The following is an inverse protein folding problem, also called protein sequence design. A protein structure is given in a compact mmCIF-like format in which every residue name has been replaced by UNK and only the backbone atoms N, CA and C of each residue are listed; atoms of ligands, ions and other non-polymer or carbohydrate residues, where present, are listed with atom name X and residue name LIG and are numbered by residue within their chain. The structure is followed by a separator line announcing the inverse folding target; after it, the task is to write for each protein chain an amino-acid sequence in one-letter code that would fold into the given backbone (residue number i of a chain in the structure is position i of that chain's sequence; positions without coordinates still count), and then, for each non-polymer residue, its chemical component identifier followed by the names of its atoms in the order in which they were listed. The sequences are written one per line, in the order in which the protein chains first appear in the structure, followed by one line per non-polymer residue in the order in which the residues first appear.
data_IF_146770730428
#
_entry.id   IF_146770730428
#
_cell.length_a   1.000
_cell.length_b   1.000
_cell.length_c   1.000
_cell.angle_alpha   90.00
_cell.angle_beta   90.00
_cell.angle_gamma   90.00
#
_symmetry.space_group_name_H-M   'P 1'
#
loop_
_entity.id
_entity.type
_entity.pdbx_description
1 polymer ?
#
# COMPACT_ATOMS: atom_id res chain seq x y z
N UNK A 1 27.83 -6.94 -13.96
CA UNK A 1 26.40 -7.58 -12.96
C UNK A 1 25.95 -5.91 -12.54
N UNK A 2 26.16 -5.54 -12.31
CA UNK A 2 25.65 -4.03 -11.59
C UNK A 2 25.13 -3.34 -12.80
N UNK A 3 25.21 -2.80 -13.69
CA UNK A 3 24.33 -2.64 -15.16
C UNK A 3 23.02 -3.20 -15.17
N UNK A 4 22.97 -4.67 -14.72
CA UNK A 4 22.13 -5.79 -14.85
C UNK A 4 20.97 -5.24 -13.73
N UNK A 5 21.41 -5.55 -12.68
CA UNK A 5 20.56 -5.11 -11.03
C UNK A 5 19.86 -3.82 -11.52
N UNK A 6 20.77 -2.49 -11.68
CA UNK A 6 20.34 -1.41 -11.97
C UNK A 6 19.04 -1.02 -12.86
N UNK A 7 18.99 -2.00 -14.04
CA UNK A 7 18.11 -2.55 -15.01
C UNK A 7 17.03 -2.86 -14.36
N UNK A 8 17.10 -3.65 -13.25
CA UNK A 8 16.15 -4.79 -12.91
C UNK A 8 15.20 -3.80 -11.92
N UNK A 9 15.82 -3.23 -11.14
CA UNK A 9 15.63 -2.10 -10.22
C UNK A 9 14.52 -0.99 -10.80
N UNK A 10 14.98 -0.53 -12.26
CA UNK A 10 14.12 0.61 -12.68
C UNK A 10 13.25 -0.57 -13.64
N UNK A 11 13.10 -1.33 -14.81
CA UNK A 11 12.13 -2.05 -14.44
C UNK A 11 11.17 -2.62 -13.74
N UNK A 12 11.37 -2.95 -12.36
CA UNK A 12 10.57 -3.46 -11.45
C UNK A 12 9.41 -1.99 -11.00
N UNK A 13 10.38 -0.48 -10.57
CA UNK A 13 9.58 0.61 -10.43
C UNK A 13 8.46 0.87 -10.95
N UNK A 14 9.27 1.10 -12.39
CA UNK A 14 8.10 1.38 -13.38
C UNK A 14 7.20 0.79 -13.79
N UNK A 15 6.76 -0.86 -13.89
CA UNK A 15 6.28 -1.69 -13.90
C UNK A 15 5.34 -1.88 -12.85
N UNK A 16 5.71 -1.06 -11.64
CA UNK A 16 4.96 -1.18 -10.58
C UNK A 16 3.82 0.02 -11.02
N UNK A 17 4.33 1.01 -11.05
CA UNK A 17 4.37 2.58 -11.01
C UNK A 17 2.75 2.14 -12.01
N UNK A 18 2.79 1.67 -13.29
CA UNK A 18 2.33 1.71 -14.42
C UNK A 18 1.19 0.81 -14.00
N UNK A 19 1.07 -0.76 -13.28
CA UNK A 19 0.23 -0.92 -12.57
C UNK A 19 -0.68 -0.39 -12.03
N UNK A 20 0.05 0.01 -11.17
CA UNK A 20 -0.92 0.63 -9.93
C UNK A 20 -1.92 1.92 -10.42
N UNK A 21 -1.42 2.46 -11.57
CA UNK A 21 -2.33 3.70 -11.90
C UNK A 21 -2.91 2.71 -12.57
N UNK A 22 -2.95 1.69 -13.68
CA UNK A 22 -3.92 1.51 -14.58
C UNK A 22 -4.80 0.60 -13.60
N UNK A 23 -4.54 0.23 -12.57
CA UNK A 23 -5.68 -0.25 -11.27
C UNK A 23 -6.44 0.92 -11.03
N UNK A 24 -6.01 2.29 -10.19
CA UNK A 24 -6.49 2.88 -9.61
C UNK A 24 -7.44 3.81 -10.88
N UNK A 25 -7.44 3.70 -12.55
CA UNK A 25 -7.90 4.43 -12.97
C UNK A 25 -9.04 3.17 -13.37
N UNK A 26 -8.94 2.35 -12.89
CA UNK A 26 -10.00 1.02 -13.48
C UNK A 26 -10.96 1.22 -12.54
N UNK A 27 -10.49 1.19 -11.32
CA UNK A 27 -11.56 0.90 -10.03
C UNK A 27 -11.90 2.32 -9.79
N UNK A 28 -11.37 3.39 -10.37
CA UNK A 28 -12.34 4.57 -10.77
C UNK A 28 -13.23 4.97 -11.52
N UNK A 29 -13.14 4.08 -12.67
CA UNK A 29 -14.03 3.79 -13.75
C UNK A 29 -15.19 3.03 -13.43
N UNK A 30 -15.29 2.55 -12.45
CA UNK A 30 -15.74 1.38 -12.32
C UNK A 30 -16.84 1.82 -10.83
N UNK A 31 -16.67 3.29 -10.39
CA UNK A 31 -17.30 3.78 -9.41
C UNK A 31 -18.37 4.30 -9.66
N UNK A 32 -19.49 3.67 -8.95
CA UNK A 32 -21.06 4.75 -9.59
C UNK A 32 -21.00 6.14 -9.54
N UNK A 33 -21.66 6.65 -10.29
CA UNK A 33 -22.15 8.38 -10.69
C UNK A 33 -22.64 8.90 -9.41
N UNK A 34 -23.69 8.14 -8.87
CA UNK A 34 -23.74 8.87 -7.65
C UNK A 34 -22.78 9.11 -6.55
N UNK A 35 -21.49 8.47 -6.54
CA UNK A 35 -20.41 9.12 -5.73
C UNK A 35 -19.93 9.79 -5.97
N UNK A 36 -19.74 10.15 -7.23
CA UNK A 36 -19.43 11.44 -8.21
C UNK A 36 -19.61 12.46 -7.74
N UNK A 37 -20.99 12.54 -8.59
CA UNK A 37 -21.58 14.03 -7.90
C UNK A 37 -21.65 14.87 -6.62
N UNK A 38 -21.56 14.04 -5.53
CA UNK A 38 -21.69 14.52 -4.26
C UNK A 38 -20.44 14.94 -3.90
N UNK A 39 -19.40 15.47 -5.22
CA UNK A 39 -17.61 15.79 -4.03
C UNK A 39 -17.51 16.47 -5.30
N UNK A 40 -16.81 18.00 -4.19
CA UNK A 40 -16.35 19.04 -4.74
C UNK A 40 -15.09 18.64 -5.83
N UNK A 41 -15.19 19.02 -7.17
CA UNK A 41 -14.55 18.53 -7.97
C UNK A 41 -12.90 19.21 -7.57
N UNK A 42 -13.08 20.40 -7.33
CA UNK A 42 -11.49 20.61 -7.41
C UNK A 42 -10.47 20.05 -5.87
N UNK A 43 -11.42 20.26 -5.26
CA UNK A 43 -11.00 19.25 -3.85
C UNK A 43 -10.43 17.65 -3.92
N UNK A 44 -11.42 17.46 -4.56
CA UNK A 44 -11.51 15.86 -5.35
C UNK A 44 -10.27 15.29 -6.50
N UNK A 45 -9.80 16.41 -7.05
CA UNK A 45 -9.28 16.07 -8.08
C UNK A 45 -7.63 16.55 -7.47
N UNK A 46 -7.31 17.31 -6.57
CA UNK A 46 -6.44 17.81 -5.73
C UNK A 46 -6.10 16.37 -4.82
N UNK A 47 -7.36 15.78 -4.28
CA UNK A 47 -6.93 14.77 -3.71
C UNK A 47 -6.09 13.00 -4.06
N UNK A 48 -6.58 13.47 -5.59
CA UNK A 48 -6.72 12.08 -6.68
C UNK A 48 -4.73 12.15 -7.31
N UNK A 49 -4.75 13.41 -7.49
CA UNK A 49 -2.98 13.97 -7.62
C UNK A 49 -2.39 13.74 -6.64
N UNK A 50 -2.55 13.92 -5.12
CA UNK A 50 -1.42 13.90 -4.12
C UNK A 50 -1.82 12.80 -3.85
N UNK A 51 -2.59 11.27 -3.71
CA UNK A 51 -2.59 10.30 -3.76
C UNK A 51 -1.59 9.53 -4.22
N UNK A 52 -1.82 9.73 -6.29
CA UNK A 52 -0.58 9.66 -6.87
C UNK A 52 0.56 9.75 -7.00
N UNK A 53 0.76 10.88 -6.48
CA UNK A 53 2.15 11.12 -5.87
C UNK A 53 2.70 10.21 -4.90
N UNK A 54 2.08 10.45 -3.94
CA UNK A 54 2.44 8.89 -2.78
C UNK A 54 2.44 7.44 -3.23
N UNK A 55 1.47 7.43 -3.93
CA UNK A 55 1.68 5.85 -4.81
C UNK A 55 3.14 6.13 -5.48
N UNK A 56 3.24 6.82 -6.83
CA UNK A 56 4.33 6.59 -7.26
C UNK A 56 5.52 7.21 -6.76
N UNK A 57 6.05 7.74 -5.91
CA UNK A 57 7.72 8.21 -5.09
C UNK A 57 7.33 7.95 -3.54
N UNK A 58 6.92 7.14 -3.27
CA UNK A 58 6.88 6.84 -1.56
C UNK A 58 6.90 5.47 -2.14
N UNK A 59 5.37 4.44 -2.20
CA UNK A 59 4.92 3.10 -2.42
C UNK A 59 5.76 2.56 -3.50
N UNK A 60 5.76 3.11 -4.77
CA UNK A 60 6.46 2.34 -5.89
C UNK A 60 8.36 1.65 -5.15
N UNK A 61 9.28 3.15 -4.33
CA UNK A 61 10.16 2.67 -3.72
C UNK A 61 10.21 1.92 -2.80
N UNK A 62 9.05 1.75 -2.28
CA UNK A 62 8.90 0.89 -0.93
C UNK A 62 8.89 -0.52 -1.55
N UNK A 63 8.12 -0.67 -2.70
CA UNK A 63 7.94 -2.36 -3.11
C UNK A 63 9.35 -2.64 -4.38
N UNK A 64 9.73 -1.69 -4.79
CA UNK A 64 11.12 -2.07 -5.50
C UNK A 64 11.94 -2.26 -4.13
N UNK A 65 12.71 -1.23 -3.15
CA UNK A 65 13.33 -1.81 -2.02
C UNK A 65 12.69 -3.23 -1.56
N UNK A 66 11.37 -3.34 -1.63
CA UNK A 66 10.62 -4.90 -1.05
C UNK A 66 11.53 -6.32 -2.03
N UNK A 67 11.31 -6.11 -2.84
CA UNK A 67 11.82 -6.96 -4.24
C UNK A 67 13.52 -7.10 -4.35
N UNK A 68 13.68 -6.11 -3.77
CA UNK A 68 15.24 -6.16 -3.77
C UNK A 68 15.57 -6.91 -2.54
N UNK A 69 14.84 -6.30 -1.82
CA UNK A 69 15.43 -7.59 -0.26
C UNK A 69 14.69 -8.79 0.16
N UNK A 70 13.80 -9.44 -1.18
CA UNK A 70 13.60 -10.51 -1.18
C UNK A 70 14.90 -10.95 -1.75
N UNK A 71 15.51 -10.32 -2.87
CA UNK A 71 16.34 -10.68 -3.48
C UNK A 71 17.78 -11.05 -2.95
N UNK A 72 18.27 -10.31 -2.23
CA UNK A 72 19.28 -10.23 -1.25
C UNK A 72 19.16 -11.45 -0.48
N UNK A 73 17.96 -11.48 0.38
CA UNK A 73 18.22 -12.51 1.54
C UNK A 73 17.90 -14.12 1.00
N UNK A 74 17.92 -13.97 -0.48
CA UNK A 74 17.71 -15.21 -1.81
C UNK A 74 16.55 -16.01 -1.57
N UNK A 75 15.67 -14.91 -0.64
CA UNK A 75 13.91 -15.44 -0.13
C UNK A 75 13.44 -15.71 -1.93
N UNK A 76 13.42 -15.34 -2.75
CA UNK A 76 13.13 -15.25 -3.96
C UNK A 76 14.71 -14.73 -5.25
N UNK A 77 15.08 -15.90 -5.82
CA UNK A 77 16.06 -15.53 -6.63
C UNK A 77 15.60 -15.47 -7.49
N UNK A 78 14.48 -15.57 -7.82
CA UNK A 78 13.85 -15.06 -9.31
C UNK A 78 12.81 -14.17 -9.38
N UNK A 79 12.79 -13.28 -8.44
CA UNK A 79 11.54 -12.13 -8.40
C UNK A 79 12.24 -10.88 -9.85
N UNK A 80 13.53 -10.62 -9.95
CA UNK A 80 13.89 -10.19 -11.33
C UNK A 80 13.40 -10.30 -12.54
N UNK A 81 12.36 -10.95 -12.45
CA UNK A 81 11.78 -10.87 -13.80
C UNK A 81 10.63 -10.54 -14.24
N UNK A 82 10.19 -9.96 -15.54
CA UNK A 82 9.02 -9.27 -16.09
C UNK A 82 7.94 -9.77 -15.22
N UNK A 83 7.51 -11.18 -15.29
CA UNK A 83 6.43 -11.73 -15.08
C UNK A 83 6.45 -11.99 -13.30
N UNK A 84 7.80 -11.24 -12.69
CA UNK A 84 7.52 -11.39 -11.44
C UNK A 84 6.86 -9.93 -11.01
N UNK A 85 7.54 -8.92 -11.60
CA UNK A 85 7.00 -7.19 -10.94
C UNK A 85 5.59 -7.57 -11.23
N UNK A 86 5.19 -8.16 -12.36
CA UNK A 86 3.73 -8.01 -12.93
C UNK A 86 2.70 -8.02 -11.55
N UNK A 87 3.16 -9.65 -11.03
CA UNK A 87 2.14 -10.64 -10.33
C UNK A 87 2.50 -9.30 -8.77
N UNK A 88 3.47 -8.93 -8.42
CA UNK A 88 3.42 -8.34 -7.13
C UNK A 88 2.91 -7.74 -7.17
N UNK A 89 2.90 -6.55 -8.31
CA UNK A 89 2.02 -4.99 -8.58
C UNK A 89 0.66 -5.36 -8.20
N UNK A 90 0.31 -6.65 -8.84
CA UNK A 90 -1.27 -7.16 -8.82
C UNK A 90 -1.60 -7.41 -7.04
N UNK A 91 -0.60 -8.59 -6.51
CA UNK A 91 -1.14 -8.81 -5.40
C UNK A 91 -0.89 -7.52 -4.04
N UNK A 92 -0.04 -6.79 -4.76
CA UNK A 92 0.01 -5.36 -3.50
C UNK A 92 -1.17 -4.68 -3.93
N UNK A 93 -1.75 -4.50 -5.23
CA UNK A 93 -3.30 -3.60 -5.19
C UNK A 93 -4.58 -4.18 -4.12
N UNK A 94 -4.39 -5.57 -4.48
CA UNK A 94 -5.40 -6.88 -4.52
C UNK A 94 -5.58 -6.58 -2.58
N UNK A 95 -4.65 -6.99 -2.06
CA UNK A 95 -3.94 -6.71 -0.25
C UNK A 95 -4.32 -5.77 -0.13
N UNK A 96 -3.86 -4.11 -0.97
CA UNK A 96 -3.91 -3.02 0.00
C UNK A 96 -5.31 -2.67 -0.47
N UNK A 97 -6.39 -2.75 -1.27
CA UNK A 97 -7.53 -2.66 -1.14
C UNK A 97 -8.31 -3.53 -0.55
N UNK A 98 -8.14 -4.63 0.04
CA UNK A 98 -9.08 -5.88 0.98
C UNK A 98 -8.36 -5.77 2.46
N UNK A 99 -7.52 -4.89 2.66
CA UNK A 99 -7.07 -4.51 4.32
C UNK A 99 -7.81 -3.17 4.32
N UNK A 100 -7.80 -2.46 3.14
CA UNK A 100 -8.74 -0.91 2.97
C UNK A 100 -9.56 -1.30 3.47
N UNK A 101 -10.44 -2.10 2.83
CA UNK A 101 -11.48 -2.58 2.82
C UNK A 101 -12.51 -3.20 4.69
N UNK A 102 -11.61 -3.76 5.14
CA UNK A 102 -11.28 -4.36 6.73
C UNK A 102 -11.46 -3.42 7.20
N UNK A 103 -10.42 -2.44 7.56
CA UNK A 103 -10.08 -1.00 8.13
C UNK A 103 -11.27 -0.41 7.91
N UNK A 104 -12.38 0.00 7.02
CA UNK A 104 -13.02 0.36 6.49
C UNK A 104 -14.44 0.25 7.48
N UNK A 105 -14.58 -1.21 7.81
CA UNK A 105 -15.49 -2.23 8.43
C UNK A 105 -15.67 -1.88 9.78
N UNK A 106 -14.58 -1.43 10.44
CA UNK A 106 -14.20 -1.69 12.05
C UNK A 106 -14.89 -0.19 11.84
N UNK A 107 -16.00 -0.15 13.04
CA UNK A 107 -16.59 0.89 14.02
C UNK A 107 -15.66 1.65 13.88
N UNK A 108 -16.44 2.62 14.53
CA UNK A 108 -15.66 4.23 15.12
C UNK A 108 -14.99 4.50 16.27
N UNK A 109 -15.50 3.74 17.02
CA UNK A 109 -15.80 3.67 18.22
C UNK A 109 -14.21 2.84 18.68
N UNK A 110 -14.40 1.81 17.55
CA UNK A 110 -12.68 0.83 17.97
C UNK A 110 -11.82 1.73 17.57
N UNK A 111 -11.86 2.64 16.29
CA UNK A 111 -10.84 2.96 15.33
C UNK A 111 -10.02 4.57 16.29
N UNK A 112 -11.08 5.27 17.33
CA UNK A 112 -10.57 6.10 17.56
C UNK A 112 -10.22 6.12 18.88
N UNK A 113 -9.54 6.93 19.53
CA UNK A 113 -9.52 7.12 20.80
C UNK A 113 -9.74 8.81 21.35
N UNK A 114 -10.90 8.92 22.29
CA UNK A 114 -10.82 10.25 22.63
C UNK A 114 -9.98 10.45 23.67
N UNK A 115 -9.62 12.19 23.70
CA UNK A 115 -8.80 12.77 24.30
C UNK A 115 -9.18 14.08 25.11
N UNK A 116 -8.63 14.76 26.01
CA UNK A 116 -7.95 16.43 26.19
C UNK A 116 -7.53 16.97 26.20
N UNK A 117 -7.37 18.12 24.66
CA UNK A 117 -6.03 18.56 24.69
C UNK A 117 -5.89 19.67 25.67
N UNK A 118 -4.76 19.68 26.24
CA UNK A 118 -4.27 20.39 27.37
C UNK A 118 -2.45 20.99 27.15
N UNK A 119 -2.98 22.52 26.63
CA UNK A 119 -1.64 23.08 26.54
C UNK A 119 -1.68 24.44 28.12
N UNK A 120 -0.63 24.35 28.65
CA UNK A 120 -0.01 24.87 29.52
C UNK A 120 -1.13 24.05 30.81
N UNK A 121 -0.66 23.02 30.68
CA UNK A 121 -1.55 22.85 32.37
C UNK A 121 -3.33 23.06 31.92
N UNK A 122 -3.62 23.68 31.37
CA UNK A 122 -5.30 24.04 31.03
C UNK A 122 -5.73 23.42 29.95
N UNK A 123 -6.90 22.79 30.14
CA UNK A 123 -8.11 22.43 28.60
C UNK A 123 -8.39 22.85 27.82
N UNK A 124 -7.39 23.29 26.61
CA UNK A 124 -8.49 24.06 25.51
C UNK A 124 -9.29 23.14 24.66
N UNK A 125 -9.63 21.95 24.57
CA UNK A 125 -10.20 21.56 23.92
C UNK A 125 -10.76 20.12 24.29
N UNK A 126 -12.00 19.82 25.21
CA UNK A 126 -12.63 18.06 25.81
C UNK A 126 -13.27 17.61 24.20
N UNK A 127 -13.30 15.92 24.55
CA UNK A 127 -13.82 15.14 23.71
C UNK A 127 -12.50 15.40 22.03
N UNK A 128 -11.68 15.80 22.27
CA UNK A 128 -11.21 15.36 20.95
C UNK A 128 -10.58 14.21 20.53
N UNK A 129 -11.06 13.32 19.04
CA UNK A 129 -10.58 12.19 18.87
C UNK A 129 -9.58 12.10 18.00
N UNK A 130 -8.58 10.93 17.88
CA UNK A 130 -7.73 10.92 17.34
C UNK A 130 -7.66 9.22 16.87
N UNK A 131 -7.12 9.20 15.77
CA UNK A 131 -7.10 8.08 14.99
C UNK A 131 -6.23 6.76 15.52
N UNK A 132 -6.39 5.84 16.15
CA UNK A 132 -5.35 5.12 16.22
C UNK A 132 -4.40 4.22 15.60
N UNK A 133 -3.29 4.06 15.35
CA UNK A 133 -2.22 3.85 14.63
C UNK A 133 -2.91 2.92 13.78
N UNK A 134 -3.30 2.05 14.14
CA UNK A 134 -3.29 0.36 13.76
C UNK A 134 -4.65 0.66 12.48
N UNK A 135 -5.09 1.49 12.29
CA UNK A 135 -6.17 1.55 11.68
C UNK A 135 -5.86 2.92 10.03
N UNK A 136 -4.59 3.25 10.38
CA UNK A 136 -4.33 4.74 9.53
C UNK A 136 -3.60 3.62 8.14
N UNK A 137 -3.65 5.06 7.25
CA UNK A 137 -2.95 4.43 5.91
C UNK A 137 -1.67 3.59 6.16
N UNK A 138 -1.05 4.24 7.25
CA UNK A 138 0.36 3.80 7.01
C UNK A 138 0.57 2.38 7.97
N UNK A 139 -0.40 2.31 8.82
CA UNK A 139 -0.27 0.35 9.13
C UNK A 139 -1.12 -0.62 8.31
N UNK A 140 -1.92 0.37 6.97
CA UNK A 140 -2.35 -0.88 6.34
C UNK A 140 -0.96 -0.92 5.34
N UNK A 141 -0.14 0.08 4.78
CA UNK A 141 0.88 -0.08 4.16
C UNK A 141 1.56 -1.45 4.78
N UNK A 142 2.20 -1.16 6.12
CA UNK A 142 2.46 -2.48 6.93
C UNK A 142 2.25 -3.90 6.69
N UNK A 143 0.93 -3.64 6.87
CA UNK A 143 0.19 -4.88 6.78
C UNK A 143 0.06 -5.98 5.61
N UNK A 144 0.09 -4.81 4.22
CA UNK A 144 0.28 -5.43 3.08
C UNK A 144 1.62 -5.83 2.66
N UNK A 145 2.36 -5.74 3.49
CA UNK A 145 4.15 -6.40 3.52
C UNK A 145 4.35 -7.24 4.01
N UNK A 146 3.86 -6.49 5.59
CA UNK A 146 4.10 -8.77 6.50
C UNK A 146 3.29 -9.43 5.68
N UNK A 147 2.09 -9.54 4.90
CA UNK A 147 1.56 -10.72 4.26
C UNK A 147 2.00 -11.12 2.82
N UNK A 148 2.75 -10.13 2.27
CA UNK A 148 3.12 -11.09 1.15
C UNK A 148 4.42 -11.41 1.51
N UNK A 149 4.89 -11.07 2.33
CA UNK A 149 6.66 -11.45 3.10
C UNK A 149 6.50 -13.11 3.77
N UNK A 150 5.22 -13.12 4.28
CA UNK A 150 5.08 -14.24 4.90
C UNK A 150 3.79 -15.12 3.36
N UNK A 151 3.88 -14.54 2.85
CA UNK A 151 3.20 -15.50 1.42
C UNK A 151 5.09 -15.82 0.61
N UNK A 152 5.95 -15.35 0.30
CA UNK A 152 7.06 -15.54 -0.29
C UNK A 152 7.89 -16.27 0.89
N UNK A 153 7.92 -16.44 2.01
CA UNK A 153 8.31 -17.31 3.18
C UNK A 153 8.01 -18.42 3.03
N UNK A 154 6.49 -18.42 2.77
CA UNK A 154 5.82 -19.91 2.74
C UNK A 154 6.30 -21.07 1.58
N UNK A 155 6.08 -19.68 0.47
CA UNK A 155 6.49 -20.73 -1.07
C UNK A 155 7.59 -21.05 -1.13
N UNK A 156 8.67 -20.30 -0.27
CA UNK A 156 10.05 -20.80 -0.22
C UNK A 156 10.30 -22.01 0.55
N UNK A 157 9.24 -21.83 1.70
CA UNK A 157 10.02 -23.27 2.70
C UNK A 157 8.65 -24.74 1.75
N UNK A 158 7.54 -24.76 1.06
CA UNK A 158 7.51 -25.79 0.03
C UNK A 158 8.22 -25.87 -1.02
N UNK A 159 9.13 -25.06 -1.48
CA UNK A 159 9.70 -25.37 -2.41
C UNK A 159 11.05 -26.21 -1.41
N UNK A 160 11.79 -26.38 -1.18
CA UNK A 160 12.32 -26.62 -0.22
C UNK A 160 12.27 -28.24 0.24
N UNK A 161 10.75 -28.57 0.12
CA UNK A 161 9.91 -30.32 0.70
C UNK A 161 9.50 -30.46 -0.63
N UNK A 162 10.22 -30.47 -1.72
CA UNK A 162 9.14 -31.76 -2.46
C UNK A 162 9.34 -32.89 -2.56
N UNK A 163 8.32 -33.54 -1.89
CA UNK A 163 7.86 -34.86 -1.89
C UNK A 163 8.20 -35.50 -3.18
#
# INVERSE_FOLDING_TARGET
MMKKIIKAILCSYLSFCSIQILCFITAYTLLPSAVIEQINNAQYAYGIIVELLILLFIIGWINTAFLYFLYVTGIDDKIFSAKSYVIESFLYYILNLAIGFIIGLIPTETKFYYHDIIINGSIISKNAYTLKFYYTAEAQIIYVYVILLLFYVARRMIKRHPN
#
